data_IF_369359653210
#
_entry.id   IF_369359653210
#
_cell.length_a   1.000
_cell.length_b   1.000
_cell.length_c   1.000
_cell.angle_alpha   90.00
_cell.angle_beta   90.00
_cell.angle_gamma   90.00
#
_symmetry.space_group_name_H-M   'P 1'
#
loop_
_entity.id
_entity.type
_entity.pdbx_description
1 polymer ?
#
# COMPACT_ATOMS: atom_id res chain seq x y z
N UNK A 1 -6.07 -19.32 13.48
CA UNK A 1 -4.90 -18.93 12.70
C UNK A 1 -3.77 -18.74 14.00
N UNK A 2 -2.82 -19.20 13.84
CA UNK A 2 -1.91 -18.87 14.86
C UNK A 2 -0.60 -17.56 14.09
N UNK A 3 -0.85 -16.97 14.86
CA UNK A 3 0.12 -15.66 14.41
C UNK A 3 1.52 -15.74 14.79
N UNK A 4 2.29 -16.67 14.07
CA UNK A 4 3.65 -16.65 14.83
C UNK A 4 4.12 -15.49 15.15
N UNK A 5 4.95 -15.39 15.75
CA UNK A 5 5.93 -14.06 16.35
C UNK A 5 6.68 -13.86 15.57
N UNK A 6 6.17 -12.74 14.67
CA UNK A 6 7.49 -12.30 13.49
C UNK A 6 8.71 -12.01 14.52
N UNK A 7 10.07 -12.50 14.37
CA UNK A 7 11.31 -12.39 14.99
C UNK A 7 12.31 -11.43 13.58
N UNK A 8 12.18 -10.48 14.03
CA UNK A 8 13.06 -9.19 13.55
C UNK A 8 14.47 -9.27 12.54
N UNK A 9 14.82 -10.45 13.54
CA UNK A 9 16.61 -11.08 13.53
C UNK A 9 16.22 -12.87 12.78
N UNK A 10 15.16 -12.94 12.11
CA UNK A 10 14.96 -14.17 11.34
C UNK A 10 14.90 -13.42 10.15
N UNK A 11 16.29 -14.18 9.33
CA UNK A 11 16.02 -14.16 8.04
C UNK A 11 15.08 -14.91 7.12
N UNK A 12 14.72 -15.88 7.05
CA UNK A 12 13.92 -16.97 6.93
C UNK A 12 12.60 -16.36 6.84
N UNK A 13 11.88 -15.85 8.04
CA UNK A 13 10.57 -14.73 8.43
C UNK A 13 10.68 -13.68 7.42
N UNK A 14 11.67 -12.69 7.33
CA UNK A 14 11.90 -12.01 6.01
C UNK A 14 11.33 -12.35 4.62
N UNK A 15 12.31 -13.43 4.57
CA UNK A 15 11.77 -13.98 3.12
C UNK A 15 10.31 -14.81 2.53
N UNK A 16 10.33 -15.20 3.50
CA UNK A 16 8.54 -15.81 3.74
C UNK A 16 7.45 -14.95 3.49
N UNK A 17 7.94 -13.29 4.50
CA UNK A 17 7.23 -12.54 3.79
C UNK A 17 7.21 -11.67 2.14
N UNK A 18 8.90 -11.57 1.91
CA UNK A 18 8.55 -11.38 0.79
C UNK A 18 8.18 -12.08 -0.20
N UNK A 19 8.32 -13.36 0.11
CA UNK A 19 7.37 -14.53 -1.43
C UNK A 19 5.51 -13.96 -0.60
N UNK A 20 5.08 -13.75 0.59
CA UNK A 20 4.05 -13.52 0.64
C UNK A 20 3.46 -12.28 0.13
N UNK A 21 4.19 -11.44 0.41
CA UNK A 21 3.99 -9.98 -0.51
C UNK A 21 4.74 -9.64 -1.25
N UNK A 22 4.88 -10.45 -2.63
CA UNK A 22 5.43 -10.24 -3.89
C UNK A 22 4.74 -9.17 -4.66
N UNK A 23 4.94 -8.81 -5.70
CA UNK A 23 4.31 -8.02 -6.73
C UNK A 23 2.55 -8.40 -7.14
N UNK A 24 2.51 -9.37 -7.10
CA UNK A 24 1.11 -9.64 -7.95
C UNK A 24 0.32 -9.32 -6.47
N UNK A 25 0.45 -9.78 -5.38
CA UNK A 25 -0.56 -9.35 -4.01
C UNK A 25 -0.40 -8.05 -3.68
N UNK A 26 0.90 -7.13 -4.32
CA UNK A 26 0.50 -5.82 -4.17
C UNK A 26 -0.34 -5.36 -5.06
N UNK A 27 -0.02 -6.08 -6.63
CA UNK A 27 -1.31 -5.45 -7.56
C UNK A 27 -2.99 -5.33 -7.48
N UNK A 28 -2.51 -6.94 -6.87
CA UNK A 28 -4.42 -7.71 -6.28
C UNK A 28 -4.84 -6.00 -4.93
N UNK A 29 -4.31 -6.00 -4.47
CA UNK A 29 -4.37 -4.89 -2.79
C UNK A 29 -4.84 -3.35 -3.80
N UNK A 30 -3.59 -3.11 -4.74
CA UNK A 30 -4.14 -2.15 -5.37
C UNK A 30 -5.13 -1.96 -6.27
N UNK A 31 -5.77 -2.82 -6.91
CA UNK A 31 -6.72 -2.88 -7.43
C UNK A 31 -8.19 -2.77 -6.57
N UNK A 32 -7.93 -3.55 -5.27
CA UNK A 32 -9.11 -3.79 -4.66
C UNK A 32 -9.57 -2.43 -3.59
N UNK A 33 -8.45 -1.59 -3.85
CA UNK A 33 -8.06 0.05 -3.56
C UNK A 33 -8.87 1.19 -3.89
N UNK A 34 -8.43 0.88 -5.44
CA UNK A 34 -8.98 1.50 -6.46
C UNK A 34 -10.75 1.01 -6.64
N UNK A 35 -11.28 -0.07 -6.15
CA UNK A 35 -12.45 -0.48 -6.27
C UNK A 35 -13.35 0.34 -5.01
N UNK A 36 -12.84 0.39 -4.07
CA UNK A 36 -13.29 0.71 -2.42
C UNK A 36 -13.43 2.51 -2.64
N UNK A 37 -12.43 2.96 -3.53
CA UNK A 37 -12.18 4.30 -3.58
C UNK A 37 -13.45 4.93 -4.48
N UNK A 38 -14.16 4.02 -5.59
CA UNK A 38 -15.19 4.36 -6.66
C UNK A 38 -16.68 4.03 -5.59
N UNK A 39 -16.48 3.26 -4.96
CA UNK A 39 -17.59 3.16 -4.06
C UNK A 39 -17.99 4.38 -3.01
N UNK A 40 -16.74 5.00 -2.96
CA UNK A 40 -16.74 5.90 -1.86
C UNK A 40 -17.20 6.91 -2.24
N UNK A 41 -17.04 7.09 -3.71
CA UNK A 41 -17.14 8.47 -4.63
C UNK A 41 -18.74 8.86 -4.13
N UNK A 42 -18.84 10.26 -4.04
CA UNK A 42 -20.15 10.64 -3.96
C UNK A 42 -20.89 10.67 -5.90
N UNK A 43 -22.11 10.21 -5.25
CA UNK A 43 -23.02 10.00 -6.33
C UNK A 43 -22.69 10.51 -7.27
N UNK A 44 -23.26 11.86 -7.57
CA UNK A 44 -23.39 13.33 -8.16
C UNK A 44 -21.43 13.18 -8.65
N UNK A 45 -20.47 12.30 -8.38
CA UNK A 45 -18.85 12.75 -8.71
C UNK A 45 -18.22 11.57 -9.25
N UNK A 46 -19.34 10.88 -8.96
CA UNK A 46 -18.28 9.08 -9.71
C UNK A 46 -18.87 9.02 -11.20
N UNK A 47 -17.75 9.21 -11.05
CA UNK A 47 -16.66 9.24 -12.84
C UNK A 47 -15.19 8.92 -12.83
N UNK A 48 -14.51 8.55 -13.74
CA UNK A 48 -13.38 7.93 -13.84
C UNK A 48 -12.21 8.77 -13.62
N UNK A 49 -13.12 10.44 -13.49
CA UNK A 49 -11.68 11.52 -13.68
C UNK A 49 -11.95 12.11 -12.49
N UNK A 50 -12.45 12.26 -11.59
CA UNK A 50 -12.30 12.03 -10.03
C UNK A 50 -11.89 11.04 -9.20
N UNK A 51 -12.63 9.87 -9.39
CA UNK A 51 -11.41 8.65 -9.11
C UNK A 51 -10.25 8.86 -9.02
N UNK A 52 -9.73 8.68 -10.34
CA UNK A 52 -8.01 9.01 -10.84
C UNK A 52 -7.51 10.34 -9.81
N UNK A 53 -7.99 11.34 -10.05
CA UNK A 53 -7.89 12.63 -9.17
C UNK A 53 -7.55 12.25 -7.78
N UNK A 54 -8.51 11.39 -6.97
CA UNK A 54 -8.34 11.23 -5.42
C UNK A 54 -7.39 9.83 -5.16
N UNK A 55 -7.54 8.74 -5.99
CA UNK A 55 -6.15 7.46 -5.60
C UNK A 55 -4.84 8.26 -6.10
N UNK A 56 -4.54 8.80 -7.23
CA UNK A 56 -3.49 9.66 -7.10
C UNK A 56 -2.93 10.33 -5.70
N UNK A 57 -3.70 11.17 -5.80
CA UNK A 57 -3.19 12.11 -4.45
C UNK A 57 -3.05 11.53 -3.12
N UNK A 58 -3.83 10.18 -2.82
CA UNK A 58 -3.22 9.01 -1.95
C UNK A 58 -1.85 8.64 -2.13
N UNK A 59 -1.76 7.88 -3.11
CA UNK A 59 -0.74 7.39 -3.63
C UNK A 59 0.43 8.54 -3.51
N UNK A 60 0.70 9.59 -3.82
CA UNK A 60 1.64 10.23 -4.37
C UNK A 60 1.83 10.98 -2.51
N UNK A 61 0.95 10.92 -2.22
CA UNK A 61 0.77 11.47 -0.25
C UNK A 61 1.57 10.10 0.05
N UNK A 62 1.35 9.18 0.52
CA UNK A 62 1.77 8.00 0.98
C UNK A 62 3.20 7.48 0.48
N UNK A 63 3.68 8.13 -1.02
CA UNK A 63 5.16 7.75 -1.31
C UNK A 63 5.85 8.75 -0.53
N UNK A 64 4.97 9.86 -0.73
CA UNK A 64 6.21 11.00 -0.07
C UNK A 64 6.42 10.65 1.61
N UNK A 65 4.85 10.59 1.90
CA UNK A 65 5.33 10.51 3.20
C UNK A 65 6.26 8.64 3.73
N UNK A 66 6.54 7.94 2.81
CA UNK A 66 7.76 6.87 2.73
C UNK A 66 8.96 7.38 2.33
N UNK A 67 9.33 8.59 1.76
CA UNK A 67 10.56 9.24 1.19
C UNK A 67 11.29 10.37 2.41
N UNK A 68 9.81 10.95 3.67
CA UNK A 68 10.22 11.33 4.53
C UNK A 68 10.72 10.44 5.08
N UNK A 69 9.99 9.65 5.60
CA UNK A 69 10.36 8.56 6.49
C UNK A 69 12.32 7.55 5.91
N UNK A 70 12.41 7.36 4.94
CA UNK A 70 13.68 7.14 4.53
C UNK A 70 14.86 8.17 4.71
N UNK A 71 14.62 9.40 4.29
CA UNK A 71 15.40 10.71 4.78
C UNK A 71 15.68 10.65 6.31
N UNK A 72 14.63 10.46 7.49
CA UNK A 72 14.75 10.81 8.36
C UNK A 72 15.23 9.41 9.07
N UNK A 73 15.29 8.45 8.70
CA UNK A 73 15.64 7.00 9.28
C UNK A 73 17.14 6.45 8.53
N UNK A 74 17.49 7.23 7.22
CA UNK A 74 18.14 7.16 6.77
C UNK A 74 19.63 7.78 6.64
N UNK A 75 20.20 7.99 8.57
CA UNK A 75 21.27 7.94 8.87
C UNK A 75 21.28 7.74 9.69
N UNK A 76 21.85 6.14 9.96
CA UNK A 76 22.87 5.50 10.62
C UNK A 76 24.21 5.14 9.95
#
# INVERSE_FOLDING_TARGET
MAFEKFDPNDEESFDKMREFFNPSQVDQSVRHALQICWMMLPNDKRNVDELERQFRRIVDRALKDTCEDDQAFGKS
#
